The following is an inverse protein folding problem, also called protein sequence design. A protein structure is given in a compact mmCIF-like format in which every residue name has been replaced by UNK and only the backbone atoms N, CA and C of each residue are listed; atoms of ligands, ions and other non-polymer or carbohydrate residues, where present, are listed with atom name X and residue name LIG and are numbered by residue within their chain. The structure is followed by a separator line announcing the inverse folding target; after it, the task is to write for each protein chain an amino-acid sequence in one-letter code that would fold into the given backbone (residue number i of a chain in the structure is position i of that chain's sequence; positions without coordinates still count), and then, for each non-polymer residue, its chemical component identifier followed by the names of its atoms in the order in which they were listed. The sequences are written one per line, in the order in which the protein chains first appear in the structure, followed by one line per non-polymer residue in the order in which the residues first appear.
data_IF_220729289916
#
_entry.id   IF_220729289916
#
_cell.length_a   1.000
_cell.length_b   1.000
_cell.length_c   1.000
_cell.angle_alpha   90.00
_cell.angle_beta   90.00
_cell.angle_gamma   90.00
#
_symmetry.space_group_name_H-M   'P 1'
#
loop_
_entity.id
_entity.type
_entity.pdbx_description
1 polymer ?
#
# COMPACT_ATOMS: atom_id res chain seq x y z
N UNK A 1 83.68 22.79 0.85
CA UNK A 1 83.00 22.83 2.12
C UNK A 1 81.37 22.16 1.61
N UNK A 2 81.36 21.04 1.95
CA UNK A 2 79.82 20.08 2.04
C UNK A 2 79.11 20.25 0.87
N UNK A 3 78.04 19.39 0.94
CA UNK A 3 78.00 18.11 0.53
C UNK A 3 76.60 17.27 -0.22
N UNK A 4 76.98 16.35 -0.58
CA UNK A 4 76.24 15.31 -0.96
C UNK A 4 74.90 15.10 -1.74
N UNK A 5 74.74 14.43 -2.80
CA UNK A 5 73.83 13.26 -3.12
C UNK A 5 72.51 13.33 -2.53
N UNK A 6 71.69 13.06 -3.55
CA UNK A 6 70.49 12.22 -3.59
C UNK A 6 69.96 11.65 -5.31
N UNK A 7 71.07 10.25 -5.53
CA UNK A 7 70.91 9.69 -6.97
C UNK A 7 69.57 8.76 -6.37
N UNK A 8 68.36 8.96 -6.52
CA UNK A 8 67.59 7.79 -6.05
C UNK A 8 66.85 7.43 -7.33
N UNK A 9 66.77 6.04 -7.76
CA UNK A 9 66.75 5.64 -9.41
C UNK A 9 65.02 5.21 -8.94
N UNK A 10 64.25 6.10 -9.82
CA UNK A 10 62.71 6.15 -10.28
C UNK A 10 61.96 4.24 -10.08
N UNK A 11 61.66 4.21 -9.33
CA UNK A 11 60.90 2.92 -8.95
C UNK A 11 59.65 2.67 -9.60
N UNK A 12 59.58 1.49 -10.33
CA UNK A 12 58.65 1.36 -11.34
C UNK A 12 57.00 1.55 -10.91
N UNK A 13 56.27 2.58 -10.80
CA UNK A 13 54.78 2.51 -10.38
C UNK A 13 54.59 1.48 -10.53
N UNK A 14 54.14 0.45 -9.28
CA UNK A 14 53.31 -0.67 -9.02
C UNK A 14 51.42 -0.26 -9.48
N UNK A 15 51.67 -1.08 -10.75
CA UNK A 15 50.02 -0.72 -11.23
C UNK A 15 49.03 -1.26 -10.04
N UNK A 16 48.57 -0.10 -9.16
CA UNK A 16 47.43 -0.72 -7.79
C UNK A 16 46.65 -1.90 -8.56
N UNK A 17 46.87 -3.17 -7.63
CA UNK A 17 45.93 -4.10 -7.82
C UNK A 17 44.82 -3.64 -7.77
N UNK A 18 43.47 -4.03 -8.71
CA UNK A 18 42.27 -4.03 -8.83
C UNK A 18 42.08 -4.57 -7.34
N UNK A 19 41.42 -3.82 -6.62
CA UNK A 19 40.53 -3.91 -5.43
C UNK A 19 39.25 -4.85 -5.94
N UNK A 20 38.88 -5.99 -5.34
CA UNK A 20 37.46 -6.82 -5.78
C UNK A 20 36.80 -5.50 -5.79
N UNK A 21 36.23 -5.77 -7.22
CA UNK A 21 34.46 -4.01 -7.74
C UNK A 21 33.86 -4.38 -6.86
N UNK A 22 33.52 -3.37 -5.95
CA UNK A 22 32.10 -3.66 -5.02
C UNK A 22 31.00 -4.10 -6.28
N UNK A 23 30.44 -5.27 -6.49
CA UNK A 23 29.54 -5.79 -8.08
C UNK A 23 28.06 -4.41 -7.52
N UNK A 24 28.00 -3.82 -8.17
CA UNK A 24 26.52 -3.18 -7.83
C UNK A 24 25.57 -3.83 -8.11
N UNK A 25 24.30 -3.49 -7.02
CA UNK A 25 23.30 -4.18 -7.02
C UNK A 25 22.06 -3.19 -7.14
N UNK A 26 20.70 -3.76 -7.48
CA UNK A 26 19.60 -2.93 -7.49
C UNK A 26 18.64 -3.73 -7.36
N UNK A 27 17.62 -3.26 -6.01
CA UNK A 27 16.81 -4.49 -6.06
C UNK A 27 15.39 -3.85 -6.60
N UNK A 28 14.60 -4.63 -7.27
CA UNK A 28 13.43 -4.17 -8.16
C UNK A 28 12.36 -5.38 -7.82
N UNK A 29 11.25 -4.45 -7.54
CA UNK A 29 9.85 -4.76 -7.19
C UNK A 29 8.96 -5.73 -8.26
N UNK A 30 8.91 -6.95 -8.57
CA UNK A 30 8.86 -7.81 -9.29
C UNK A 30 7.54 -8.42 -8.98
N UNK A 31 6.61 -8.21 -9.73
CA UNK A 31 4.99 -9.20 -9.42
C UNK A 31 5.02 -10.23 -10.59
N UNK A 32 4.43 -11.40 -10.00
CA UNK A 32 4.11 -12.58 -11.35
C UNK A 32 2.93 -12.69 -11.74
N UNK A 33 2.30 -12.56 -12.29
CA UNK A 33 1.27 -12.87 -12.52
C UNK A 33 0.61 -14.22 -13.18
N UNK A 34 -0.77 -14.73 -12.89
CA UNK A 34 -1.14 -15.92 -13.39
C UNK A 34 -1.66 -16.03 -14.96
N UNK A 35 -2.18 -15.01 -15.48
CA UNK A 35 -1.90 -15.08 -16.78
C UNK A 35 -1.83 -13.77 -17.33
N UNK A 36 -2.28 -14.07 -19.02
CA UNK A 36 -1.63 -13.00 -19.77
C UNK A 36 -2.71 -11.85 -19.71
N UNK A 37 -2.04 -10.77 -18.94
CA UNK A 37 -3.25 -9.55 -18.98
C UNK A 37 -2.32 -8.18 -19.37
N UNK A 38 -2.81 -7.57 -19.90
CA UNK A 38 -2.78 -5.94 -20.03
C UNK A 38 -2.92 -5.17 -19.05
N UNK A 39 -3.57 -5.72 -17.66
CA UNK A 39 -3.81 -5.00 -16.61
C UNK A 39 -3.06 -5.34 -15.35
N UNK A 40 -2.94 -4.33 -14.51
CA UNK A 40 -2.30 -4.26 -13.12
C UNK A 40 -3.46 -5.17 -12.20
N UNK A 41 -3.08 -6.18 -11.12
CA UNK A 41 -4.31 -7.13 -10.50
C UNK A 41 -4.69 -6.23 -9.69
N UNK A 42 -6.09 -6.55 -9.10
CA UNK A 42 -6.73 -5.71 -8.42
C UNK A 42 -5.99 -6.11 -6.67
N UNK A 43 -6.77 -5.64 -5.70
CA UNK A 43 -5.95 -5.58 -4.29
C UNK A 43 -6.75 -7.40 -3.58
N UNK A 44 -7.75 -7.97 -4.44
CA UNK A 44 -8.22 -9.27 -3.92
C UNK A 44 -7.48 -10.25 -4.35
N UNK A 45 -7.21 -10.02 -5.53
CA UNK A 45 -6.11 -10.95 -6.34
C UNK A 45 -4.95 -11.36 -5.85
N UNK A 46 -4.10 -9.92 -5.58
CA UNK A 46 -2.78 -10.23 -4.84
C UNK A 46 -2.98 -11.09 -4.07
N UNK A 47 -3.79 -11.18 -2.87
CA UNK A 47 -3.75 -12.32 -2.08
C UNK A 47 -3.97 -13.52 -2.13
N UNK A 48 -4.63 -13.61 -3.51
CA UNK A 48 -4.91 -15.32 -3.85
C UNK A 48 -3.40 -15.84 -4.92
N UNK A 49 -2.80 -14.39 -5.39
CA UNK A 49 -1.90 -15.09 -6.13
C UNK A 49 -0.38 -15.25 -5.21
N UNK A 50 -0.41 -14.98 -3.96
CA UNK A 50 0.38 -14.64 -2.80
C UNK A 50 0.28 -16.01 -2.46
N UNK A 51 -0.89 -16.49 -1.80
CA UNK A 51 -0.97 -17.49 -1.74
C UNK A 51 -0.94 -18.91 -2.42
N UNK A 52 -0.53 -18.77 -3.29
CA UNK A 52 0.00 -19.50 -4.79
C UNK A 52 1.40 -19.62 -4.82
N UNK A 53 2.13 -18.57 -4.23
CA UNK A 53 3.63 -18.58 -4.18
C UNK A 53 3.83 -17.29 -5.31
N UNK A 54 3.12 -17.07 -6.22
CA UNK A 54 3.09 -15.58 -6.69
C UNK A 54 3.01 -14.50 -6.21
N UNK A 55 2.84 -13.17 -7.35
CA UNK A 55 2.41 -12.10 -6.90
C UNK A 55 3.92 -11.03 -6.76
N UNK A 56 3.79 -10.24 -6.04
CA UNK A 56 4.93 -9.26 -5.31
C UNK A 56 6.19 -9.91 -4.40
N UNK A 57 7.44 -9.62 -5.46
CA UNK A 57 8.40 -9.73 -4.75
C UNK A 57 9.76 -8.62 -5.09
N UNK A 58 10.63 -8.55 -3.77
CA UNK A 58 11.55 -7.66 -4.13
C UNK A 58 12.70 -8.38 -4.15
N UNK A 59 13.32 -8.38 -5.34
CA UNK A 59 14.49 -9.23 -5.98
C UNK A 59 15.56 -8.48 -5.90
N UNK A 60 17.06 -8.55 -5.85
CA UNK A 60 18.45 -8.03 -5.49
C UNK A 60 18.70 -8.68 -6.67
N UNK A 61 19.03 -7.92 -7.99
CA UNK A 61 19.80 -8.28 -9.19
C UNK A 61 21.07 -7.56 -9.15
N UNK A 62 22.04 -8.02 -9.30
CA UNK A 62 23.35 -7.89 -9.71
C UNK A 62 23.67 -7.07 -11.62
N UNK A 63 24.21 -5.69 -11.47
CA UNK A 63 24.45 -4.93 -12.52
C UNK A 63 24.66 -5.00 -13.90
N UNK A 64 25.75 -6.61 -13.25
CA UNK A 64 26.42 -7.66 -14.54
C UNK A 64 25.19 -8.62 -15.15
N UNK A 65 24.13 -8.93 -14.37
CA UNK A 65 23.31 -10.32 -14.77
C UNK A 65 22.82 -9.50 -16.63
N UNK A 66 22.58 -11.11 -17.09
CA UNK A 66 21.85 -10.78 -18.44
C UNK A 66 21.03 -12.14 -18.49
N UNK A 67 20.15 -12.10 -19.59
CA UNK A 67 18.75 -12.92 -19.40
C UNK A 67 19.02 -14.21 -18.80
N UNK A 68 19.90 -14.82 -18.91
CA UNK A 68 20.19 -16.64 -18.46
C UNK A 68 20.17 -16.52 -16.75
N UNK A 69 20.96 -15.05 -16.10
CA UNK A 69 21.45 -15.21 -14.89
C UNK A 69 19.76 -14.76 -14.47
N UNK A 70 18.88 -13.56 -14.82
CA UNK A 70 17.91 -12.92 -14.63
C UNK A 70 17.03 -14.70 -14.38
N UNK A 71 17.08 -15.26 -15.56
CA UNK A 71 15.97 -16.30 -15.63
C UNK A 71 16.18 -17.07 -14.56
N UNK A 72 17.10 -17.86 -14.39
CA UNK A 72 17.81 -18.57 -13.24
C UNK A 72 17.15 -18.08 -11.52
N UNK A 73 17.47 -16.92 -11.37
CA UNK A 73 17.24 -16.09 -9.98
C UNK A 73 15.71 -15.70 -10.56
N UNK A 74 14.57 -15.85 -11.49
CA UNK A 74 13.06 -15.81 -11.26
C UNK A 74 12.38 -16.88 -10.91
N UNK A 75 13.64 -18.23 -11.61
CA UNK A 75 12.98 -19.30 -11.73
C UNK A 75 13.37 -19.91 -10.17
N UNK A 76 14.60 -19.27 -9.26
CA UNK A 76 14.75 -19.93 -8.09
C UNK A 76 13.30 -19.59 -6.84
N UNK A 77 13.34 -17.83 -7.28
CA UNK A 77 12.72 -16.94 -6.62
C UNK A 77 10.88 -17.43 -6.81
N UNK A 78 10.46 -17.99 -7.86
CA UNK A 78 9.21 -18.29 -8.13
C UNK A 78 9.33 -19.59 -8.89
N UNK A 79 9.38 -20.71 -8.30
CA UNK A 79 9.50 -22.23 -8.66
C UNK A 79 8.50 -22.21 -9.89
N UNK A 80 7.49 -22.14 -9.79
CA UNK A 80 6.40 -22.33 -11.12
C UNK A 80 6.63 -21.57 -12.27
N UNK A 81 7.55 -20.49 -12.37
CA UNK A 81 8.27 -20.13 -13.25
C UNK A 81 9.00 -21.71 -14.46
N UNK A 82 9.42 -22.70 -13.67
CA UNK A 82 10.54 -23.54 -14.14
C UNK A 82 9.44 -24.26 -15.23
N UNK A 83 7.79 -24.79 -14.63
CA UNK A 83 6.80 -25.33 -15.61
C UNK A 83 6.62 -24.88 -16.76
N UNK A 84 6.69 -23.30 -17.11
CA UNK A 84 6.14 -22.89 -18.04
C UNK A 84 6.84 -23.34 -19.48
N UNK A 85 6.78 -23.74 -20.60
CA UNK A 85 6.79 -23.55 -21.39
C UNK A 85 7.15 -22.76 -22.74
N UNK A 86 5.58 -21.87 -22.47
CA UNK A 86 5.40 -21.29 -23.51
C UNK A 86 5.56 -19.63 -23.45
N UNK A 87 6.84 -19.34 -22.65
CA UNK A 87 7.71 -18.31 -22.26
C UNK A 87 6.81 -17.42 -21.26
N UNK A 88 7.66 -16.14 -21.14
CA UNK A 88 6.86 -14.69 -20.56
C UNK A 88 7.35 -14.13 -20.58
N UNK A 89 6.97 -12.27 -20.41
CA UNK A 89 7.86 -11.29 -20.71
C UNK A 89 7.24 -9.83 -19.82
N UNK A 90 8.10 -9.29 -19.17
CA UNK A 90 8.12 -8.24 -18.57
C UNK A 90 7.32 -7.16 -19.20
N UNK A 91 6.60 -6.25 -18.42
CA UNK A 91 5.71 -5.31 -18.85
C UNK A 91 5.75 -4.46 -17.49
N UNK A 92 5.50 -3.36 -18.15
CA UNK A 92 6.04 -1.91 -16.91
C UNK A 92 4.30 -1.46 -16.71
N UNK A 93 3.86 -1.03 -15.86
CA UNK A 93 2.63 0.07 -15.54
C UNK A 93 3.14 1.13 -16.51
N UNK A 94 1.92 1.30 -17.02
CA UNK A 94 2.04 2.75 -17.33
C UNK A 94 0.72 3.67 -16.74
N UNK A 95 1.34 5.00 -16.62
CA UNK A 95 0.53 6.28 -16.07
C UNK A 95 -0.55 6.28 -16.62
N UNK A 96 -1.96 6.70 -15.49
CA UNK A 96 -3.32 6.85 -15.69
C UNK A 96 -4.27 6.73 -14.88
N UNK A 97 -5.13 7.59 -14.96
CA UNK A 97 -6.30 8.10 -14.24
C UNK A 97 -7.67 6.89 -14.20
N UNK A 98 -7.20 5.85 -13.85
CA UNK A 98 -8.97 4.89 -13.44
C UNK A 98 -8.04 3.27 -12.85
N UNK A 99 -9.65 3.25 -12.35
CA UNK A 99 -9.64 1.80 -11.31
C UNK A 99 -8.35 0.54 -11.84
N UNK A 100 -7.97 0.77 -12.68
CA UNK A 100 -6.49 -0.50 -12.96
C UNK A 100 -5.65 0.10 -14.29
N UNK A 101 -4.35 0.58 -13.47
CA UNK A 101 -3.31 0.73 -14.22
C UNK A 101 -3.00 -0.52 -15.55
N UNK A 102 -2.81 -0.16 -16.85
CA UNK A 102 -2.84 -0.57 -17.97
C UNK A 102 -0.99 -0.85 -17.65
N UNK A 103 -0.74 -2.11 -18.65
CA UNK A 103 0.68 -3.02 -18.53
C UNK A 103 1.16 -2.58 -20.10
N UNK A 104 2.20 -1.92 -20.18
CA UNK A 104 2.87 -1.89 -21.62
C UNK A 104 4.02 -2.97 -21.57
N UNK A 105 3.95 -3.95 -22.79
CA UNK A 105 5.34 -4.83 -22.49
C UNK A 105 6.74 -3.82 -22.87
N UNK A 106 7.83 -4.10 -22.12
CA UNK A 106 8.96 -4.33 -22.38
C UNK A 106 9.32 -5.28 -23.33
N UNK A 107 10.24 -4.29 -24.21
CA UNK A 107 10.83 -5.62 -25.57
C UNK A 107 11.98 -5.90 -24.99
N UNK A 108 12.47 -6.91 -25.22
CA UNK A 108 13.62 -7.72 -25.35
C UNK A 108 14.72 -6.76 -26.18
N UNK A 109 15.93 -6.83 -25.89
CA UNK A 109 16.89 -6.61 -26.88
C UNK A 109 17.51 -8.19 -27.13
N UNK A 110 18.40 -8.05 -28.43
CA UNK A 110 18.89 -9.44 -29.23
C UNK A 110 19.23 -10.38 -28.40
N UNK A 111 19.86 -9.73 -27.13
CA UNK A 111 20.68 -10.92 -26.09
C UNK A 111 19.07 -11.12 -24.88
N UNK A 112 18.37 -10.65 -24.96
CA UNK A 112 17.19 -10.71 -23.88
C UNK A 112 17.38 -9.31 -23.19
N UNK A 113 16.83 -10.16 -22.28
CA UNK A 113 16.66 -9.02 -20.41
C UNK A 113 18.28 -8.87 -20.12
N UNK A 114 18.29 -7.90 -19.71
CA UNK A 114 19.48 -7.51 -19.09
C UNK A 114 19.16 -6.35 -17.72
N UNK A 115 20.15 -6.30 -16.94
CA UNK A 115 19.87 -5.74 -15.47
C UNK A 115 19.82 -4.24 -16.02
N UNK A 116 21.05 -3.73 -16.65
CA UNK A 116 20.47 -2.16 -17.26
C UNK A 116 19.20 -1.99 -18.16
N UNK A 117 18.73 -2.77 -18.60
CA UNK A 117 17.80 -2.42 -19.56
C UNK A 117 16.23 -2.51 -18.54
N UNK A 118 16.11 -3.48 -17.54
CA UNK A 118 15.24 -3.48 -16.61
C UNK A 118 15.33 -2.17 -16.02
N UNK A 119 16.30 -1.75 -15.22
CA UNK A 119 16.80 -0.31 -14.69
C UNK A 119 16.76 0.83 -15.35
N UNK A 120 16.28 0.67 -16.49
CA UNK A 120 16.01 1.88 -17.59
C UNK A 120 14.67 1.94 -17.63
N UNK A 121 14.04 1.03 -17.73
CA UNK A 121 12.31 1.33 -17.80
C UNK A 121 11.37 0.77 -16.36
N UNK A 122 12.56 0.55 -15.30
CA UNK A 122 11.91 0.55 -13.84
C UNK A 122 12.41 2.20 -12.96
N UNK A 123 12.72 2.75 -13.74
CA UNK A 123 13.77 3.85 -12.78
C UNK A 123 14.42 3.62 -11.56
N UNK A 124 14.67 2.77 -12.10
CA UNK A 124 16.16 1.65 -10.85
C UNK A 124 15.49 1.03 -9.92
N UNK A 125 14.64 0.48 -10.06
CA UNK A 125 13.85 -0.35 -9.53
C UNK A 125 12.52 0.68 -8.53
N UNK A 126 12.73 1.81 -8.82
CA UNK A 126 10.88 2.36 -8.30
C UNK A 126 10.30 1.55 -8.54
N UNK A 127 9.69 1.61 -10.15
CA UNK A 127 8.59 1.18 -10.59
C UNK A 127 8.72 -0.53 -10.56
N UNK A 128 7.46 -0.50 -10.54
CA UNK A 128 7.12 -2.01 -10.14
C UNK A 128 7.11 -3.19 -11.73
N UNK A 129 7.84 -3.72 -11.72
CA UNK A 129 7.71 -4.94 -13.34
C UNK A 129 6.95 -5.43 -12.93
N UNK A 130 6.00 -6.53 -14.13
CA UNK A 130 5.06 -7.39 -14.21
C UNK A 130 5.46 -8.26 -15.20
N UNK A 131 5.74 -9.45 -14.53
CA UNK A 131 6.09 -10.59 -15.34
C UNK A 131 4.90 -11.53 -15.97
N UNK A 132 4.61 -11.68 -16.98
CA UNK A 132 3.51 -12.06 -17.53
C UNK A 132 3.70 -13.22 -18.72
N UNK A 133 3.03 -14.26 -18.44
CA UNK A 133 3.11 -15.45 -18.32
C UNK A 133 2.12 -15.14 -20.60
N UNK A 134 2.71 -16.03 -21.72
CA UNK A 134 2.37 -15.51 -23.05
C UNK A 134 1.22 -16.56 -23.61
N UNK A 135 1.77 -17.54 -23.15
CA UNK A 135 0.38 -19.06 -23.99
C UNK A 135 0.40 -20.08 -22.81
N UNK A 136 0.45 -20.03 -21.75
CA UNK A 136 0.17 -20.79 -20.30
C UNK A 136 -0.86 -19.97 -19.16
N UNK A 137 -1.49 -20.55 -18.42
CA UNK A 137 -1.67 -20.08 -17.20
C UNK A 137 -1.03 -20.67 -15.75
N UNK A 138 -0.77 -20.75 -14.72
CA UNK A 138 -0.32 -20.82 -13.87
C UNK A 138 -0.94 -20.64 -12.73
N UNK A 139 -0.78 -22.24 -12.27
CA UNK A 139 -2.01 -22.66 -11.24
C UNK A 139 -1.67 -21.33 -10.20
N UNK A 140 -2.88 -21.08 -9.44
CA UNK A 140 -3.56 -20.45 -8.12
C UNK A 140 -4.01 -21.28 -7.71
N UNK A 141 -3.52 -22.17 -7.03
CA UNK A 141 -4.05 -23.02 -6.69
C UNK A 141 -3.38 -22.55 -4.97
N UNK A 142 -3.82 -23.05 -4.01
CA UNK A 142 -3.05 -21.91 -2.67
C UNK A 142 -2.24 -23.16 -2.42
N UNK A 143 -0.90 -22.90 -1.99
CA UNK A 143 -0.10 -24.09 -1.48
C UNK A 143 -0.27 -24.02 -0.02
N UNK A 144 0.51 -24.96 0.55
CA UNK A 144 0.86 -25.39 1.60
C UNK A 144 1.79 -24.29 2.58
N UNK A 145 1.55 -24.30 3.98
CA UNK A 145 2.30 -22.62 4.29
C UNK A 145 3.87 -22.56 4.63
N UNK A 146 4.55 -24.24 4.54
CA UNK A 146 5.81 -24.64 4.73
C UNK A 146 6.28 -25.20 3.21
N UNK A 147 5.60 -24.40 2.23
CA UNK A 147 6.16 -24.35 0.67
C UNK A 147 7.39 -23.75 0.86
N UNK A 148 8.45 -24.45 -0.72
CA UNK A 148 9.48 -23.25 -0.50
C UNK A 148 9.54 -22.17 -0.73
N UNK A 149 8.19 -21.79 -1.56
CA UNK A 149 8.07 -20.37 -2.09
C UNK A 149 8.08 -19.54 -1.05
N UNK A 150 7.71 -20.17 0.08
CA UNK A 150 7.29 -19.28 1.44
C UNK A 150 8.83 -19.26 2.25
N UNK A 151 9.79 -19.53 2.36
CA UNK A 151 10.52 -19.82 3.02
C UNK A 151 11.56 -18.66 3.26
N UNK A 152 11.80 -17.41 2.31
CA UNK A 152 11.94 -16.46 2.58
C UNK A 152 11.21 -15.36 3.34
N UNK A 153 10.08 -15.53 3.19
CA UNK A 153 8.91 -14.78 3.81
C UNK A 153 8.76 -14.61 5.05
N UNK A 154 8.72 -13.23 5.66
CA UNK A 154 8.60 -13.20 7.33
C UNK A 154 7.57 -13.82 7.35
N UNK A 155 7.72 -14.60 8.57
CA UNK A 155 7.23 -15.77 8.96
C UNK A 155 6.75 -15.85 10.35
N UNK A 156 5.35 -16.23 11.04
CA UNK A 156 4.87 -16.12 12.74
C UNK A 156 4.34 -16.97 13.01
N UNK A 157 4.66 -17.63 14.24
CA UNK A 157 3.59 -18.68 14.52
C UNK A 157 2.24 -18.34 14.97
N UNK A 158 1.45 -19.00 14.03
CA UNK A 158 -0.20 -18.81 14.83
C UNK A 158 -0.12 -19.10 16.43
N UNK A 159 -1.02 -18.06 17.00
CA UNK A 159 -1.32 -18.73 18.23
C UNK A 159 -2.37 -19.71 18.63
N UNK A 160 -3.12 -20.05 18.14
CA UNK A 160 -3.75 -21.31 18.14
C UNK A 160 -3.78 -22.39 18.04
N UNK A 161 -2.98 -22.62 16.88
CA UNK A 161 -2.56 -24.11 16.65
C UNK A 161 -0.70 -24.40 16.22
N UNK A 162 0.01 -23.01 16.59
CA UNK A 162 1.44 -23.41 16.47
C UNK A 162 2.04 -23.36 15.64
N UNK A 163 1.48 -23.49 14.46
CA UNK A 163 2.01 -23.84 12.66
C UNK A 163 2.81 -22.38 12.52
N UNK A 164 3.75 -22.50 12.11
CA UNK A 164 4.36 -21.32 11.35
C UNK A 164 3.97 -20.47 10.25
N UNK A 165 3.35 -19.54 10.39
CA UNK A 165 2.49 -19.45 8.73
C UNK A 165 3.18 -17.80 8.31
N UNK A 166 3.47 -17.66 6.90
CA UNK A 166 3.83 -16.78 6.38
C UNK A 166 2.91 -15.60 6.92
N UNK A 167 3.83 -14.15 7.22
CA UNK A 167 2.90 -13.26 7.71
C UNK A 167 1.70 -12.96 6.50
N UNK A 168 2.20 -12.58 5.42
CA UNK A 168 0.59 -12.02 4.30
C UNK A 168 -0.51 -13.16 4.53
N UNK A 169 -0.07 -14.14 4.78
CA UNK A 169 -1.20 -15.40 5.23
C UNK A 169 -1.66 -15.43 6.24
N UNK A 170 -1.36 -15.05 7.25
CA UNK A 170 -1.61 -15.18 8.89
C UNK A 170 -3.34 -14.83 9.26
N UNK A 171 -3.40 -13.66 8.49
CA UNK A 171 -5.22 -13.54 8.76
C UNK A 171 -5.95 -14.42 7.93
N UNK A 172 -5.69 -14.95 6.88
CA UNK A 172 -6.25 -16.05 6.08
C UNK A 172 -6.42 -17.03 7.05
N UNK A 173 -5.37 -17.65 7.54
CA UNK A 173 -5.18 -19.07 8.33
C UNK A 173 -5.90 -18.75 9.67
N UNK A 174 -5.74 -17.34 10.13
CA UNK A 174 -6.55 -17.41 11.50
C UNK A 174 -8.07 -17.54 11.77
N UNK A 175 -8.65 -16.80 10.45
CA UNK A 175 -10.32 -17.03 9.76
C UNK A 175 -10.38 -18.62 9.65
N UNK A 176 -9.96 -19.50 9.19
CA UNK A 176 -10.16 -21.19 9.29
C UNK A 176 -9.20 -21.85 10.10
N UNK A 177 -8.57 -21.13 10.79
CA UNK A 177 -7.59 -21.95 12.16
C UNK A 177 -8.81 -22.28 13.00
N UNK A 178 -8.48 -23.96 12.98
CA UNK A 178 -9.45 -24.27 14.33
C UNK A 178 -8.14 -24.49 15.73
N UNK A 179 -8.69 -24.22 16.65
CA UNK A 179 -8.06 -24.73 18.05
C UNK A 179 -7.85 -26.04 17.74
N UNK A 180 -6.62 -26.53 17.68
CA UNK A 180 -6.07 -27.82 18.48
C UNK A 180 -6.00 -27.41 19.91
N UNK A 181 -7.50 -28.47 20.61
CA UNK A 181 -7.12 -28.64 22.14
C UNK A 181 -5.85 -29.22 21.91
N UNK A 182 -4.99 -29.73 22.38
CA UNK A 182 -3.95 -30.97 22.81
C UNK A 182 -4.87 -31.29 24.22
N UNK A 183 -5.48 -31.84 24.27
CA UNK A 183 -6.06 -32.78 25.04
C UNK A 183 -4.97 -33.51 25.86
N UNK A 184 -4.09 -32.45 26.78
CA UNK A 184 -2.74 -32.87 27.65
C UNK A 184 -3.71 -34.02 28.74
N UNK A 185 -4.44 -34.29 28.68
CA UNK A 185 -4.40 -35.48 29.82
C UNK A 185 -5.09 -37.21 29.60
N UNK A 186 -4.38 -38.25 29.82
CA UNK A 186 -4.56 -39.37 30.45
C UNK A 186 -3.61 -40.09 29.75
N UNK A 187 -3.05 -40.52 31.29
CA UNK A 187 -2.33 -41.86 31.35
C UNK A 187 -2.79 -42.07 32.73
N UNK A 188 -4.00 -43.54 32.56
CA UNK A 188 -5.13 -43.67 33.21
C UNK A 188 -3.90 -45.02 34.08
N UNK A 189 -3.75 -44.78 35.64
CA UNK A 189 -3.80 -46.02 36.41
C UNK A 189 -4.53 -46.06 37.18
N UNK A 190 -5.91 -46.68 37.28
CA UNK A 190 -6.81 -47.00 38.61
C UNK A 190 -5.74 -47.45 39.67
N UNK A 191 -6.59 -47.48 40.86
CA UNK A 191 -6.96 -48.34 42.07
C UNK A 191 -6.54 -47.39 43.25
N UNK A 192 -8.00 -47.06 43.34
CA UNK A 192 -9.33 -47.33 44.25
C UNK A 192 -8.87 -47.45 45.93
N UNK A 193 -9.55 -46.35 46.37
CA UNK A 193 -9.50 -46.07 48.00
C UNK A 193 -10.83 -45.41 48.15
N UNK A 194 -11.84 -46.29 49.26
CA UNK A 194 -13.21 -46.09 50.02
C UNK A 194 -13.31 -44.73 50.56
N UNK A 195 -14.46 -44.38 50.88
CA UNK A 195 -14.99 -44.00 51.92
C UNK A 195 -16.62 -43.64 51.63
N UNK A 196 -17.59 -43.39 52.01
CA UNK A 196 -18.86 -43.48 52.20
C UNK A 196 -19.28 -41.84 53.34
N UNK A 197 -19.91 -41.05 52.12
CA UNK A 197 -21.22 -40.28 53.22
C UNK A 197 -22.13 -39.61 52.62
N UNK A 198 -23.34 -39.37 53.48
CA UNK A 198 -24.67 -39.77 53.04
C UNK A 198 -25.17 -37.98 52.96
N UNK A 199 -26.33 -38.12 52.27
CA UNK A 199 -27.19 -36.99 52.37
C UNK A 199 -27.57 -35.27 51.84
N UNK A 200 -27.75 -34.46 51.29
CA UNK A 200 -29.61 -34.56 51.06
C UNK A 200 -29.64 -33.49 50.37
N UNK A 201 -31.18 -33.53 49.42
CA UNK A 201 -31.60 -32.45 48.95
C UNK A 201 -31.78 -30.97 49.48
N UNK A 202 -31.24 -29.99 48.91
CA UNK A 202 -32.16 -28.65 49.33
C UNK A 202 -32.54 -28.10 48.19
N UNK A 203 -33.67 -27.66 47.52
CA UNK A 203 -33.89 -26.51 46.53
C UNK A 203 -33.58 -25.45 46.74
N UNK A 204 -33.59 -24.47 45.58
CA UNK A 204 -33.40 -23.18 45.04
C UNK A 204 -32.94 -22.07 44.80
N UNK A 205 -32.93 -21.17 44.15
CA UNK A 205 -32.14 -20.52 43.57
C UNK A 205 -32.24 -19.04 43.78
N UNK A 206 -31.18 -18.26 43.72
CA UNK A 206 -30.87 -16.34 43.72
C UNK A 206 -29.25 -16.20 43.01
N UNK A 207 -29.13 -15.60 41.88
CA UNK A 207 -28.75 -14.25 42.03
C UNK A 207 -28.01 -14.14 40.27
N UNK A 208 -28.62 -13.42 39.62
CA UNK A 208 -28.18 -12.42 38.23
C UNK A 208 -26.85 -11.39 38.44
N UNK A 209 -26.00 -11.89 38.16
CA UNK A 209 -25.05 -10.66 38.17
C UNK A 209 -24.13 -11.46 36.75
N UNK A 210 -24.92 -10.62 35.59
CA UNK A 210 -24.34 -10.37 34.49
C UNK A 210 -22.74 -9.30 34.56
N UNK A 211 -21.61 -10.04 35.27
CA UNK A 211 -20.71 -9.05 34.75
C UNK A 211 -19.71 -9.04 33.80
N UNK A 212 -20.43 -7.79 33.21
CA UNK A 212 -19.81 -7.85 31.31
C UNK A 212 -18.20 -6.81 31.59
N UNK A 213 -17.64 -7.83 31.83
CA UNK A 213 -16.48 -7.21 32.25
C UNK A 213 -15.67 -6.21 30.56
N UNK A 214 -16.10 -5.11 31.20
CA UNK A 214 -15.85 -3.70 29.75
C UNK A 214 -14.32 -3.69 30.25
N UNK A 215 -13.68 -4.19 28.89
CA UNK A 215 -12.26 -3.96 28.70
C UNK A 215 -12.01 -2.84 28.89
N UNK A 216 -10.94 -2.37 29.35
CA UNK A 216 -10.88 -0.50 29.45
C UNK A 216 -9.38 -0.59 28.98
N UNK A 217 -8.67 0.01 28.04
CA UNK A 217 -7.21 0.45 27.45
C UNK A 217 -6.75 1.48 27.37
N UNK A 218 -5.64 2.35 28.04
CA UNK A 218 -5.10 3.39 27.78
C UNK A 218 -4.60 3.93 26.92
N UNK A 219 -5.00 5.10 26.11
CA UNK A 219 -5.43 5.80 25.33
C UNK A 219 -3.54 5.83 25.13
N UNK A 220 -2.58 5.31 24.18
CA UNK A 220 -1.04 5.66 23.90
C UNK A 220 -0.77 7.35 23.63
N UNK A 221 -1.98 8.03 23.18
CA UNK A 221 -1.74 9.48 23.28
C UNK A 221 -2.28 10.45 23.67
N UNK A 222 -2.65 10.41 24.97
CA UNK A 222 -3.39 11.59 26.19
C UNK A 222 -3.28 9.99 27.22
N UNK A 223 -3.39 8.70 27.40
CA UNK A 223 -2.76 8.23 28.66
C UNK A 223 -3.94 8.61 29.22
N UNK A 224 -5.30 8.47 28.74
CA UNK A 224 -6.78 8.46 29.37
C UNK A 224 -7.01 6.94 29.16
N UNK A 225 -7.47 5.88 30.48
CA UNK A 225 -7.94 4.51 30.77
C UNK A 225 -9.49 4.61 29.75
N UNK A 226 -9.61 4.17 28.83
CA UNK A 226 -11.25 4.24 28.01
C UNK A 226 -11.29 2.84 27.75
N UNK A 227 -13.39 2.54 27.83
CA UNK A 227 -13.86 1.10 26.86
C UNK A 227 -12.38 1.31 25.72
N UNK A 228 -12.68 -0.53 25.09
CA UNK A 228 -11.98 -0.72 23.82
C UNK A 228 -12.89 0.15 22.99
N UNK A 229 -14.20 -0.01 22.73
CA UNK A 229 -15.10 0.50 22.01
C UNK A 229 -15.01 2.04 22.01
N UNK A 230 -14.93 2.65 22.37
CA UNK A 230 -14.70 3.89 22.64
C UNK A 230 -13.14 4.57 22.21
N UNK A 231 -12.66 3.33 22.32
CA UNK A 231 -11.00 4.05 21.98
C UNK A 231 -11.00 4.18 20.59
N UNK A 232 -11.47 3.15 19.77
CA UNK A 232 -11.76 3.24 18.31
C UNK A 232 -12.05 4.59 18.03
N UNK A 233 -12.61 5.31 18.38
CA UNK A 233 -13.35 6.56 17.89
C UNK A 233 -12.37 7.56 18.60
N UNK A 234 -12.13 7.18 19.53
CA UNK A 234 -11.52 8.29 20.41
C UNK A 234 -9.91 8.31 19.45
N UNK A 235 -9.23 7.11 18.78
CA UNK A 235 -7.94 7.12 18.28
C UNK A 235 -7.91 8.10 16.99
N UNK A 236 -9.59 8.47 16.61
CA UNK A 236 -9.79 9.02 15.40
C UNK A 236 -9.42 10.73 15.62
N UNK A 237 -9.49 11.15 16.91
CA UNK A 237 -9.56 12.61 17.11
C UNK A 237 -8.69 12.85 18.24
N UNK A 238 -8.07 11.74 18.59
CA UNK A 238 -6.66 12.02 19.66
C UNK A 238 -5.47 12.76 19.20
N UNK A 239 -5.53 13.56 19.82
CA UNK A 239 -3.80 14.82 19.11
C UNK A 239 -4.45 15.58 18.14
N UNK A 240 -5.75 15.82 17.44
CA UNK A 240 -6.13 17.16 16.89
C UNK A 240 -6.44 18.54 17.76
N UNK A 241 -5.71 19.02 18.40
CA UNK A 241 -6.33 20.17 19.53
C UNK A 241 -5.99 19.67 21.15
N UNK A 242 -4.58 20.94 21.36
CA UNK A 242 -4.67 21.07 22.68
C UNK A 242 -5.87 21.84 23.25
N UNK A 243 -6.56 20.69 23.70
CA UNK A 243 -7.89 21.37 24.69
C UNK A 243 -7.02 21.83 26.20
N UNK A 244 -6.60 23.54 26.21
CA UNK A 244 -6.26 24.22 27.51
C UNK A 244 -7.31 23.94 27.99
N UNK A 245 -6.98 23.09 29.37
CA UNK A 245 -7.63 23.53 31.19
C UNK A 245 -6.58 25.03 31.27
N UNK A 246 -7.34 25.73 31.07
CA UNK A 246 -6.75 26.82 32.20
C UNK A 246 -6.57 26.79 33.59
N UNK A 247 -5.35 27.13 33.88
CA UNK A 247 -4.50 26.93 34.52
C UNK A 247 -2.75 27.79 34.53
N UNK A 248 -2.87 28.91 35.28
CA UNK A 248 -2.29 29.87 35.72
C UNK A 248 -0.44 29.96 35.02
N UNK A 249 -0.09 30.63 34.50
CA UNK A 249 0.93 31.74 35.15
C UNK A 249 2.34 31.17 34.15
N UNK A 250 2.92 31.99 33.63
CA UNK A 250 4.26 32.57 33.66
C UNK A 250 5.25 32.35 32.01
N UNK A 251 5.75 33.65 31.72
CA UNK A 251 6.52 33.33 30.59
C UNK A 251 8.26 32.98 30.17
N UNK A 252 8.49 32.31 29.55
CA UNK A 252 9.54 32.28 28.91
C UNK A 252 9.84 31.88 27.14
N UNK A 253 10.38 32.71 26.47
CA UNK A 253 10.77 32.82 24.96
C UNK A 253 11.36 31.58 24.43
N UNK A 254 10.90 31.94 22.99
CA UNK A 254 11.86 30.81 22.01
C UNK A 254 11.03 30.80 21.21
N UNK A 255 11.89 31.75 20.18
CA UNK A 255 11.34 31.52 18.77
C UNK A 255 11.54 30.84 17.82
N UNK A 256 10.41 30.54 17.16
CA UNK A 256 10.89 29.07 16.34
C UNK A 256 9.87 29.51 15.05
N UNK A 257 10.14 30.12 13.61
CA UNK A 257 9.96 30.18 12.52
C UNK A 257 8.76 29.52 12.12
N UNK A 258 7.57 30.17 11.77
CA UNK A 258 6.53 30.57 11.67
C UNK A 258 6.20 29.97 9.82
N UNK A 259 6.36 28.17 9.83
CA UNK A 259 6.12 28.04 8.36
C UNK A 259 4.34 28.45 8.36
N UNK A 260 3.60 29.03 7.23
CA UNK A 260 2.13 29.29 7.21
C UNK A 260 1.28 28.11 6.61
N UNK A 261 0.94 27.64 7.98
CA UNK A 261 -0.18 26.51 7.86
C UNK A 261 -1.42 26.73 7.58
N UNK A 262 -1.88 25.95 6.97
CA UNK A 262 -2.92 25.43 5.95
C UNK A 262 -4.42 26.35 6.97
N UNK A 263 -4.66 27.63 7.38
CA UNK A 263 -5.76 27.72 7.71
C UNK A 263 -7.42 27.80 6.14
N UNK A 264 -7.86 26.48 6.90
CA UNK A 264 -8.83 26.76 6.11
C UNK A 264 -10.00 27.07 7.02
N UNK A 265 -10.39 27.92 7.21
CA UNK A 265 -11.65 28.49 8.27
C UNK A 265 -12.38 28.95 6.89
N UNK A 266 -13.22 27.36 6.57
CA UNK A 266 -14.32 27.74 5.24
C UNK A 266 -15.70 28.15 6.84
N UNK A 267 -15.88 29.34 6.51
CA UNK A 267 -16.81 29.75 7.42
C UNK A 267 -18.19 29.49 6.79
N UNK A 268 -18.44 28.34 6.61
CA UNK A 268 -19.79 27.44 6.06
C UNK A 268 -20.65 28.24 6.83
N UNK A 269 -21.41 29.73 6.76
CA UNK A 269 -22.31 30.38 6.78
C UNK A 269 -23.73 29.06 6.67
N UNK A 270 -24.10 28.75 7.95
CA UNK A 270 -25.18 27.37 8.12
C UNK A 270 -26.34 28.01 7.45
N UNK A 271 -26.79 26.67 6.07
CA UNK A 271 -28.23 26.36 6.16
C UNK A 271 -28.32 25.10 5.75
N UNK A 272 -29.13 24.50 6.09
CA UNK A 272 -29.90 23.01 5.75
C UNK A 272 -29.00 21.70 5.69
N UNK A 273 -27.92 21.24 7.13
CA UNK A 273 -27.98 19.88 7.01
C UNK A 273 -29.07 18.65 7.14
N UNK A 274 -30.31 18.78 6.17
CA UNK A 274 -31.11 17.82 5.74
C UNK A 274 -30.46 16.25 5.31
N UNK A 275 -29.70 16.47 4.59
CA UNK A 275 -28.86 15.62 4.28
C UNK A 275 -28.16 14.22 5.07
N UNK A 276 -27.86 14.87 5.93
CA UNK A 276 -27.65 14.08 7.42
C UNK A 276 -28.21 13.31 7.50
N UNK A 277 -29.42 13.35 7.89
CA UNK A 277 -30.53 12.81 8.73
C UNK A 277 -31.44 11.68 7.91
N UNK A 278 -30.70 11.99 6.03
CA UNK A 278 -31.79 11.10 5.46
C UNK A 278 -31.30 9.69 5.35
N UNK A 279 -32.08 8.71 5.52
CA UNK A 279 -31.79 7.09 5.60
C UNK A 279 -31.41 6.78 4.51
N UNK A 280 -32.16 6.86 3.57
CA UNK A 280 -31.58 6.86 1.49
C UNK A 280 -30.33 7.25 1.59
N UNK A 281 -29.20 6.30 0.97
CA UNK A 281 -28.10 6.75 0.56
C UNK A 281 -28.17 7.84 -0.63
N UNK A 282 -29.07 6.92 -1.37
CA UNK A 282 -29.27 7.56 -2.93
C UNK A 282 -29.83 9.08 -2.73
N UNK A 283 -30.28 8.96 -2.14
CA UNK A 283 -31.53 10.17 -1.85
C UNK A 283 -30.52 11.57 -0.95
N UNK A 284 -30.11 10.93 0.58
CA UNK A 284 -28.69 11.58 0.75
C UNK A 284 -28.14 12.60 -0.19
N UNK A 285 -27.62 11.69 -1.27
CA UNK A 285 -26.14 11.65 -2.16
C UNK A 285 -26.58 13.37 -3.12
N UNK A 286 -28.01 13.28 -3.33
CA UNK A 286 -28.90 14.07 -4.55
C UNK A 286 -28.71 15.00 -3.82
N UNK A 287 -29.46 15.51 -2.46
CA UNK A 287 -29.67 16.21 -2.11
C UNK A 287 -28.43 17.15 -1.35
N UNK A 288 -26.76 16.42 -1.32
CA UNK A 288 -25.86 16.89 -0.84
C UNK A 288 -25.02 17.57 -2.26
N UNK A 289 -25.74 16.66 -3.21
CA UNK A 289 -24.83 17.92 -4.36
C UNK A 289 -26.00 18.58 -5.03
N UNK A 290 -27.16 18.90 -4.79
CA UNK A 290 -28.12 19.94 -5.10
C UNK A 290 -27.64 21.14 -4.26
N UNK A 291 -27.35 20.60 -3.11
CA UNK A 291 -27.36 22.05 -2.38
C UNK A 291 -25.60 22.59 -2.76
N UNK A 292 -24.56 21.75 -2.36
CA UNK A 292 -23.41 22.08 -2.95
C UNK A 292 -23.53 22.91 -4.42
N UNK A 293 -23.95 22.09 -5.48
CA UNK A 293 -24.41 23.17 -6.87
C UNK A 293 -24.87 24.46 -6.53
N UNK A 294 -26.02 24.64 -5.73
CA UNK A 294 -26.16 25.93 -5.14
C UNK A 294 -25.71 26.80 -4.36
N UNK A 295 -24.82 26.45 -3.39
CA UNK A 295 -23.84 27.37 -2.62
C UNK A 295 -22.79 28.01 -3.51
N UNK A 296 -22.41 27.16 -4.55
CA UNK A 296 -21.21 27.37 -5.62
C UNK A 296 -22.16 28.18 -6.68
N UNK A 297 -23.21 28.71 -6.98
CA UNK A 297 -23.63 29.15 -8.11
C UNK A 297 -23.51 30.54 -8.58
N UNK A 298 -22.60 31.11 -7.46
CA UNK A 298 -22.26 32.50 -7.15
C UNK A 298 -20.62 32.68 -7.85
N UNK A 299 -20.04 31.39 -6.76
CA UNK A 299 -18.59 31.51 -7.13
C UNK A 299 -18.46 31.68 -8.25
N UNK A 300 -17.25 32.34 -8.71
CA UNK A 300 -15.94 32.35 -10.24
C UNK A 300 -15.83 31.21 -10.74
N UNK A 301 -15.95 31.18 -11.66
CA UNK A 301 -15.59 29.78 -12.63
C UNK A 301 -14.33 29.35 -12.19
N UNK A 302 -13.77 27.85 -12.22
CA UNK A 302 -12.52 27.62 -12.78
C UNK A 302 -12.76 27.77 -14.07
N UNK A 303 -11.61 28.64 -14.62
CA UNK A 303 -11.30 28.05 -15.87
C UNK A 303 -10.02 27.20 -16.53
N UNK A 304 -9.87 26.85 -17.60
CA UNK A 304 -8.94 25.56 -17.93
C UNK A 304 -8.90 26.02 -19.95
N UNK A 305 -7.92 26.98 -20.19
CA UNK A 305 -7.77 26.51 -21.32
C UNK A 305 -6.15 25.93 -22.08
N UNK A 306 -7.07 24.84 -22.88
CA UNK A 306 -6.14 23.85 -23.06
C UNK A 306 -6.02 24.32 -24.99
N UNK A 307 -4.85 24.63 -25.27
CA UNK A 307 -4.20 24.64 -26.76
C UNK A 307 -3.96 23.61 -27.57
N UNK A 308 -4.72 22.77 -28.23
CA UNK A 308 -5.27 21.62 -29.45
C UNK A 308 -3.63 21.61 -30.31
N UNK A 309 -2.91 22.46 -30.40
CA UNK A 309 -1.68 22.44 -30.94
C UNK A 309 -0.57 22.54 -30.01
N UNK A 310 -0.37 22.49 -29.15
CA UNK A 310 0.27 22.19 -28.00
C UNK A 310 1.28 20.88 -28.04
N UNK A 311 2.27 20.87 -27.76
CA UNK A 311 2.77 20.05 -27.36
C UNK A 311 2.40 18.80 -26.37
N UNK A 312 2.32 17.23 -26.58
CA UNK A 312 2.13 16.58 -24.80
C UNK A 312 2.24 17.33 -23.55
N UNK A 313 3.47 17.16 -23.65
CA UNK A 313 4.44 18.05 -22.18
C UNK A 313 3.64 19.54 -22.14
N UNK A 314 3.32 20.48 -22.84
CA UNK A 314 2.69 21.53 -22.81
C UNK A 314 1.50 21.80 -22.16
N UNK A 315 0.25 20.44 -22.92
CA UNK A 315 -0.77 20.26 -22.09
C UNK A 315 -0.54 19.73 -21.15
N UNK A 316 0.23 18.95 -20.98
CA UNK A 316 0.14 18.17 -19.47
C UNK A 316 1.01 19.34 -18.45
N UNK A 317 1.97 20.18 -18.56
CA UNK A 317 1.89 21.32 -18.02
C UNK A 317 1.06 22.76 -17.87
N UNK A 318 0.10 22.76 -18.66
CA UNK A 318 -1.24 23.30 -18.15
C UNK A 318 -1.64 22.77 -17.54
N UNK A 319 -1.98 21.85 -17.41
CA UNK A 319 -2.93 20.60 -16.75
C UNK A 319 -2.40 20.69 -15.34
N UNK A 320 -1.26 20.45 -15.13
CA UNK A 320 -0.87 20.62 -13.67
C UNK A 320 -0.55 22.12 -13.31
N UNK A 321 -0.51 23.21 -14.22
CA UNK A 321 -1.06 24.51 -13.28
C UNK A 321 -1.39 25.18 -12.55
N UNK A 322 -3.55 24.11 -13.31
CA UNK A 322 -4.23 24.52 -13.32
C UNK A 322 -4.90 23.84 -11.94
N UNK A 323 -4.20 22.10 -11.34
CA UNK A 323 -4.53 21.78 -10.34
C UNK A 323 -3.28 22.25 -9.23
N UNK A 324 -2.72 23.00 -9.41
CA UNK A 324 -1.44 24.22 -8.62
C UNK A 324 -2.10 25.25 -8.43
N UNK A 325 -2.60 25.65 -8.49
CA UNK A 325 -3.58 26.94 -8.22
C UNK A 325 -4.14 26.77 -6.70
N UNK A 326 -3.50 27.47 -5.83
CA UNK A 326 -3.32 27.55 -4.44
C UNK A 326 -4.94 28.77 -4.03
N UNK A 327 -5.58 28.26 -3.22
CA UNK A 327 -7.11 28.68 -2.91
C UNK A 327 -8.41 28.63 -3.69
N UNK A 328 -8.29 27.36 -4.93
CA UNK A 328 -9.16 27.16 -5.68
C UNK A 328 -10.22 26.42 -5.14
N UNK A 329 -11.44 27.18 -5.51
CA UNK A 329 -12.64 26.68 -4.82
C UNK A 329 -13.26 25.38 -5.81
N UNK A 330 -12.59 24.36 -5.58
CA UNK A 330 -12.84 23.22 -6.64
C UNK A 330 -14.51 22.23 -7.01
N UNK A 331 -15.20 23.11 -5.78
CA UNK A 331 -16.69 22.91 -5.84
C UNK A 331 -17.28 24.18 -6.71
N UNK A 332 -16.57 25.19 -7.44
CA UNK A 332 -16.79 26.09 -8.42
C UNK A 332 -17.16 25.52 -9.76
N UNK A 333 -18.41 26.28 -10.06
CA UNK A 333 -18.31 25.56 -11.90
C UNK A 333 -17.08 25.69 -12.68
N UNK A 334 -17.03 24.53 -13.59
CA UNK A 334 -15.40 24.25 -14.40
C UNK A 334 -15.87 24.84 -15.85
N UNK A 335 -15.22 26.03 -16.28
CA UNK A 335 -15.27 26.44 -17.79
C UNK A 335 -14.08 25.91 -18.27
N UNK A 336 -14.04 24.94 -19.53
CA UNK A 336 -13.12 24.38 -20.12
C UNK A 336 -13.40 24.60 -21.00
N UNK A 337 -12.11 25.95 -22.21
CA UNK A 337 -12.18 25.91 -23.64
C UNK A 337 -10.71 25.76 -23.90
N UNK A 338 -11.24 24.47 -25.50
CA UNK A 338 -9.78 24.23 -26.31
C UNK A 338 -10.01 25.32 -27.54
N UNK A 339 -8.92 25.96 -27.19
CA UNK A 339 -8.22 26.78 -28.02
C UNK A 339 -7.72 25.86 -29.60
N UNK A 340 -8.14 26.24 -30.82
CA UNK A 340 -7.52 25.80 -32.15
C UNK A 340 -8.35 25.36 -33.26
N UNK A 341 -9.95 25.05 -32.65
CA UNK A 341 -10.56 24.82 -33.32
C UNK A 341 -11.10 26.64 -33.87
N UNK A 342 -11.05 27.17 -34.81
CA UNK A 342 -12.23 27.89 -35.90
C UNK A 342 -13.10 27.89 -34.99
N UNK A 343 -13.88 28.56 -34.30
CA UNK A 343 -15.16 28.69 -34.05
C UNK A 343 -16.00 28.10 -35.00
N UNK A 344 -16.51 26.57 -34.49
CA UNK A 344 -17.79 26.08 -35.29
C UNK A 344 -18.55 26.67 -34.42
N UNK A 345 -19.54 27.85 -34.30
CA UNK A 345 -20.73 28.30 -34.02
C UNK A 345 -22.04 26.74 -34.28
N UNK A 346 -22.10 25.85 -33.80
CA UNK A 346 -22.79 25.05 -34.06
C UNK A 346 -23.48 24.14 -32.77
N UNK A 347 -23.89 24.22 -31.54
CA UNK A 347 -24.65 23.57 -30.94
C UNK A 347 -24.95 24.16 -30.03
N UNK A 348 -26.18 25.32 -30.16
CA UNK A 348 -26.91 25.72 -29.27
C UNK A 348 -28.01 24.57 -29.78
N UNK A 349 -28.33 23.67 -29.67
CA UNK A 349 -29.67 23.14 -29.39
C UNK A 349 -29.78 21.53 -28.99
N UNK A 350 -30.19 21.08 -27.79
CA UNK A 350 -30.61 19.78 -27.33
C UNK A 350 -29.83 20.11 -25.80
N UNK A 351 -30.56 20.76 -24.73
CA UNK A 351 -31.12 19.92 -23.18
C UNK A 351 -32.34 20.51 -23.21
N UNK A 352 -33.32 20.29 -23.07
CA UNK A 352 -34.57 20.67 -22.75
C UNK A 352 -34.91 19.21 -22.28
#
# INVERSE_FOLDING_TARGET
MFGTENDQPRGKKRFPVAKPGIVKKTEFLMYVLSEHTLFAPKGDEDLKLVNAGLGKRLLTVPDSFKHSEIVTLLEEEFPKLKTLQGGWMFYKSTGGGERRRKLSIIPTDSDGYSTRLLKLVSNNGKNMLFLVPLQEQLSTEPLPFDSVEFAKMPQSNCMKCGRKIPLPLLPLHIKECKVIETESVTDVTVLDDEDENVSGATDQPSSLHTDLEQSSQICPICQISLPIDVLLYHASTCGEGGWTFSGSDSPSTSRREELPGLSIAQTFTSLSTAWKNEIDPKKASQMFCEELLSQNKYCPSLSLLINQFDTVDEQDSTLISFYKKNSANWSAPLRCSLTGITRCNYLNHYWK
#
